data_IF_793593484007
#
_entry.id   IF_793593484007
#
_cell.length_a   1.000
_cell.length_b   1.000
_cell.length_c   1.000
_cell.angle_alpha   90.00
_cell.angle_beta   90.00
_cell.angle_gamma   90.00
#
_symmetry.space_group_name_H-M   'P 1'
#
loop_
_entity.id
_entity.type
_entity.pdbx_description
1 polymer ?
#
# COMPACT_ATOMS: atom_id res chain seq x y z
N UNK A 1 -20.50 -5.46 -6.74
CA UNK A 1 -18.60 -4.44 -6.04
C UNK A 1 -19.45 -4.01 -4.81
N UNK A 2 -19.19 -3.94 -3.57
CA UNK A 2 -19.31 -3.39 -2.27
C UNK A 2 -18.10 -2.29 -1.31
N UNK A 3 -18.26 -1.03 -1.54
CA UNK A 3 -17.55 -0.67 -0.84
C UNK A 3 -17.63 -0.56 0.45
N UNK A 4 -17.21 -0.91 1.44
CA UNK A 4 -17.53 -1.15 2.76
C UNK A 4 -16.73 0.07 3.55
N UNK A 5 -18.07 0.39 4.21
CA UNK A 5 -18.08 1.55 4.74
C UNK A 5 -18.07 1.66 6.26
N UNK A 6 -17.52 2.31 6.67
CA UNK A 6 -17.26 2.66 8.59
C UNK A 6 -17.34 4.02 9.25
N UNK A 7 -17.92 4.54 9.91
CA UNK A 7 -17.55 5.83 10.34
C UNK A 7 -15.84 6.41 10.77
N UNK A 8 -14.81 5.42 10.38
CA UNK A 8 -13.77 6.07 9.94
C UNK A 8 -12.80 5.48 8.99
N UNK A 9 -13.47 4.32 8.17
CA UNK A 9 -12.72 3.78 7.02
C UNK A 9 -14.20 3.42 5.57
N UNK A 10 -13.10 3.74 4.75
CA UNK A 10 -13.83 2.92 3.51
C UNK A 10 -12.79 1.83 2.61
N UNK A 11 -13.15 1.15 2.19
CA UNK A 11 -12.32 -0.15 1.72
C UNK A 11 -13.05 -0.57 0.92
N UNK A 12 -12.64 -1.11 -0.32
CA UNK A 12 -12.94 -1.80 -1.26
C UNK A 12 -12.74 -3.33 -1.61
N UNK A 13 -13.73 -4.57 -2.22
CA UNK A 13 -13.24 -6.01 -1.87
C UNK A 13 -12.18 -6.16 -3.01
N UNK A 14 -12.21 -5.07 -4.41
CA UNK A 14 -11.48 -5.27 -5.62
C UNK A 14 -10.21 -4.27 -5.42
N UNK A 15 -9.58 -3.52 -4.53
CA UNK A 15 -8.65 -2.66 -5.32
C UNK A 15 -8.16 -2.27 -3.84
N UNK A 16 -6.74 -2.40 -3.88
CA UNK A 16 -5.77 -2.04 -2.53
C UNK A 16 -6.11 -0.77 -1.48
N UNK A 17 -7.00 0.13 -2.63
CA UNK A 17 -7.19 1.61 -2.34
C UNK A 17 -8.32 1.83 -0.78
N UNK A 18 -8.20 3.08 -0.14
CA UNK A 18 -9.31 2.97 0.90
C UNK A 18 -9.21 4.23 1.12
N UNK A 19 -10.42 5.03 2.07
CA UNK A 19 -10.37 6.30 2.39
C UNK A 19 -10.09 5.88 4.07
N UNK A 20 -10.14 7.10 4.73
CA UNK A 20 -9.99 6.99 6.09
C UNK A 20 -10.02 8.65 6.80
N UNK A 21 -10.83 8.77 7.41
CA UNK A 21 -10.44 9.90 8.72
C UNK A 21 -9.46 10.54 9.38
N UNK A 22 -8.82 11.50 9.13
CA UNK A 22 -8.03 12.18 9.69
C UNK A 22 -8.45 13.14 10.72
N UNK A 23 -7.83 13.51 11.73
CA UNK A 23 -8.07 14.86 12.48
C UNK A 23 -8.13 16.36 11.98
N UNK A 24 -9.21 16.84 12.53
CA UNK A 24 -9.60 17.87 11.96
C UNK A 24 -10.99 18.34 12.01
N UNK A 25 -11.36 19.67 12.06
CA UNK A 25 -12.86 20.62 12.59
C UNK A 25 -13.48 20.73 10.69
N UNK A 26 -14.62 19.83 11.23
CA UNK A 26 -15.25 20.30 9.99
C UNK A 26 -15.65 18.90 9.27
N UNK A 27 -16.65 19.29 7.84
CA UNK A 27 -16.97 18.00 6.56
C UNK A 27 -15.99 17.46 6.42
N UNK A 28 -14.38 18.25 5.90
CA UNK A 28 -13.75 17.41 4.85
C UNK A 28 -12.83 17.32 5.88
N UNK A 29 -12.80 16.04 6.45
CA UNK A 29 -11.79 15.03 7.42
C UNK A 29 -11.14 13.79 7.15
N UNK A 30 -11.85 13.31 5.38
CA UNK A 30 -11.49 12.17 4.72
C UNK A 30 -10.34 12.49 4.16
N UNK A 31 -9.67 11.52 3.83
CA UNK A 31 -8.86 11.08 2.85
C UNK A 31 -8.32 10.00 1.70
N UNK A 32 -8.25 9.85 0.84
CA UNK A 32 -7.54 8.86 0.26
C UNK A 32 -6.22 8.56 0.10
N UNK A 33 -5.95 7.22 0.08
CA UNK A 33 -4.82 6.57 -0.08
C UNK A 33 -4.26 6.57 -1.52
N UNK A 34 -4.59 6.97 -2.46
CA UNK A 34 -4.58 7.67 -3.71
C UNK A 34 -4.59 9.12 -4.23
N UNK A 35 -5.24 10.17 -3.23
CA UNK A 35 -4.91 11.54 -3.31
C UNK A 35 -4.54 11.77 -2.15
N UNK A 36 -3.66 11.55 -1.34
CA UNK A 36 -3.43 11.92 0.20
C UNK A 36 -3.27 14.03 0.36
N UNK A 37 -3.16 14.57 -1.14
CA UNK A 37 -2.85 15.77 -0.44
C UNK A 37 -4.30 17.27 -0.25
N UNK A 38 -5.37 15.72 -0.66
CA UNK A 38 -6.78 16.53 -0.93
C UNK A 38 -7.59 16.05 0.77
N UNK A 39 -8.20 17.04 1.17
CA UNK A 39 -9.08 16.45 2.12
C UNK A 39 -10.49 16.78 1.89
N UNK A 40 -11.20 15.86 1.92
CA UNK A 40 -12.40 15.56 1.48
C UNK A 40 -13.27 15.39 2.59
N UNK A 41 -15.01 15.69 1.97
CA UNK A 41 -15.99 14.91 2.86
C UNK A 41 -16.07 13.88 2.45
N UNK A 42 -17.22 13.71 3.21
CA UNK A 42 -17.71 11.74 3.38
C UNK A 42 -17.87 11.04 2.34
N UNK A 43 -18.81 11.96 1.28
CA UNK A 43 -19.56 12.05 -0.12
C UNK A 43 -18.16 11.86 -1.43
N UNK A 44 -17.63 13.00 -1.25
CA UNK A 44 -16.62 12.91 -1.78
C UNK A 44 -15.34 11.87 -1.64
N UNK A 45 -14.72 11.43 -0.53
CA UNK A 45 -14.41 10.25 -0.40
C UNK A 45 -15.06 8.72 -1.18
N UNK A 46 -16.23 8.79 -1.14
CA UNK A 46 -17.23 7.71 -1.04
C UNK A 46 -16.52 7.90 -3.05
N UNK A 47 -17.04 9.10 -3.72
CA UNK A 47 -17.09 8.98 -4.87
C UNK A 47 -15.38 8.84 -5.21
N UNK A 48 -14.59 9.07 -4.60
CA UNK A 48 -13.01 8.67 -4.93
C UNK A 48 -12.58 6.98 -4.67
N UNK A 49 -13.46 6.46 -3.89
CA UNK A 49 -13.16 5.03 -3.62
C UNK A 49 -14.37 4.34 -4.66
N UNK A 50 -15.09 4.61 -5.15
CA UNK A 50 -15.86 4.41 -6.74
C UNK A 50 -15.33 4.81 -8.22
N UNK A 51 -14.21 5.90 -7.69
CA UNK A 51 -13.69 5.89 -9.07
C UNK A 51 -12.79 4.97 -9.07
N UNK A 52 -11.76 4.68 -8.05
CA UNK A 52 -10.69 4.05 -8.25
C UNK A 52 -11.07 2.64 -8.66
N UNK A 53 -12.12 1.70 -8.09
CA UNK A 53 -13.13 0.69 -8.58
C UNK A 53 -13.66 0.58 -10.15
N UNK A 54 -13.87 1.65 -10.42
CA UNK A 54 -14.36 1.81 -12.23
C UNK A 54 -13.04 1.83 -12.74
N UNK A 55 -12.07 2.64 -12.42
CA UNK A 55 -10.91 2.36 -13.29
C UNK A 55 -9.86 0.94 -13.07
N UNK A 56 -10.68 -0.13 -12.50
CA UNK A 56 -9.43 -1.05 -11.86
C UNK A 56 -10.09 -2.09 -12.99
N UNK A 57 -11.62 -1.97 -13.45
CA UNK A 57 -12.11 -2.69 -14.37
C UNK A 57 -11.50 -2.71 -15.54
N UNK A 58 -10.82 -3.48 -16.61
CA UNK A 58 -10.28 -3.35 -17.86
C UNK A 58 -11.62 -3.17 -18.85
N UNK A 59 -12.42 -4.50 -18.69
CA UNK A 59 -14.21 -4.79 -19.55
C UNK A 59 -14.86 -3.43 -19.55
N UNK A 60 -14.60 -2.52 -18.32
CA UNK A 60 -15.74 -1.52 -18.78
C UNK A 60 -14.84 0.00 -19.80
N UNK A 61 -13.58 -0.21 -20.34
CA UNK A 61 -12.87 0.73 -21.01
C UNK A 61 -13.78 1.59 -22.22
N UNK A 62 -14.54 0.80 -22.57
CA UNK A 62 -15.41 0.77 -24.12
C UNK A 62 -16.81 0.95 -23.95
N UNK A 63 -17.57 0.48 -22.52
CA UNK A 63 -18.66 1.37 -22.02
C UNK A 63 -18.60 2.54 -21.81
N UNK A 64 -19.69 3.26 -22.19
CA UNK A 64 -19.90 5.05 -22.67
C UNK A 64 -20.61 5.24 -21.06
N UNK A 65 -21.49 4.26 -20.83
CA UNK A 65 -21.60 4.80 -19.19
C UNK A 65 -20.82 4.81 -18.02
N UNK A 66 -20.22 4.08 -18.06
CA UNK A 66 -18.94 3.58 -17.37
C UNK A 66 -18.08 4.93 -17.25
N UNK A 67 -17.43 4.98 -18.79
CA UNK A 67 -16.58 6.59 -18.78
C UNK A 67 -17.81 7.57 -18.48
N UNK A 68 -18.26 7.82 -18.34
CA UNK A 68 -19.58 9.15 -17.91
C UNK A 68 -19.49 9.29 -16.29
N UNK A 69 -19.50 7.86 -15.98
CA UNK A 69 -19.47 7.24 -14.30
C UNK A 69 -18.20 8.09 -14.09
N UNK A 70 -17.09 7.80 -14.16
CA UNK A 70 -15.61 8.12 -14.10
C UNK A 70 -15.38 9.40 -14.20
N UNK A 71 -16.29 10.05 -15.65
CA UNK A 71 -16.27 11.58 -15.65
C UNK A 71 -16.52 12.09 -14.08
N UNK A 72 -17.86 12.10 -14.09
CA UNK A 72 -18.52 12.56 -13.19
C UNK A 72 -17.87 12.60 -11.36
N UNK A 73 -17.44 11.53 -11.44
CA UNK A 73 -16.57 11.17 -9.95
C UNK A 73 -15.37 11.68 -9.99
N UNK A 74 -14.55 11.94 -11.11
CA UNK A 74 -13.21 12.83 -10.83
C UNK A 74 -13.52 13.91 -10.66
N UNK A 75 -14.62 14.77 -11.38
CA UNK A 75 -15.67 16.24 -11.20
C UNK A 75 -16.10 16.22 -9.89
N UNK A 76 -16.41 15.55 -8.82
CA UNK A 76 -16.86 15.79 -8.04
C UNK A 76 -15.53 15.97 -6.42
N UNK A 77 -14.45 14.83 -6.98
CA UNK A 77 -13.20 15.31 -6.25
C UNK A 77 -12.26 16.88 -6.71
N UNK A 78 -12.60 17.71 -7.71
CA UNK A 78 -12.22 18.29 -8.16
C UNK A 78 -10.71 18.08 -9.33
N UNK A 79 -10.62 16.72 -9.83
CA UNK A 79 -9.73 16.45 -10.40
C UNK A 79 -10.37 15.95 -11.77
N UNK A 80 -9.53 16.11 -12.26
CA UNK A 80 -9.44 15.22 -14.24
C UNK A 80 -9.58 13.60 -13.80
N UNK A 81 -9.93 13.00 -15.11
CA UNK A 81 -9.58 11.87 -14.81
C UNK A 81 -8.46 10.99 -14.98
N UNK A 82 -7.80 11.45 -16.14
CA UNK A 82 -7.04 11.51 -16.59
C UNK A 82 -5.71 11.48 -15.26
N UNK A 83 -5.59 12.42 -14.41
CA UNK A 83 -4.97 12.85 -13.55
C UNK A 83 -5.19 11.47 -12.39
N UNK A 84 -6.25 11.33 -12.14
CA UNK A 84 -6.62 9.51 -11.43
C UNK A 84 -5.77 8.93 -12.22
N UNK A 85 -5.93 8.23 -12.85
CA UNK A 85 -5.67 7.78 -13.89
C UNK A 85 -4.19 7.28 -13.37
N UNK A 86 -3.19 8.54 -13.75
CA UNK A 86 -1.93 8.37 -13.16
C UNK A 86 -1.33 8.36 -12.02
N UNK A 87 -2.21 9.02 -10.90
CA UNK A 87 -1.54 8.67 -9.63
C UNK A 87 -2.25 7.42 -9.15
N UNK A 88 -3.44 6.47 -9.60
CA UNK A 88 -3.44 5.23 -9.64
C UNK A 88 -2.58 4.19 -10.10
N UNK A 89 -1.68 4.36 -11.09
CA UNK A 89 -0.89 3.73 -12.00
C UNK A 89 0.25 3.91 -11.23
N UNK A 90 0.81 4.68 -10.81
CA UNK A 90 1.88 5.44 -9.55
C UNK A 90 2.05 4.53 -8.67
N UNK A 91 1.13 4.33 -7.86
CA UNK A 91 0.77 3.49 -6.80
C UNK A 91 0.92 1.84 -7.32
N UNK A 92 0.03 1.14 -7.95
CA UNK A 92 0.52 0.19 -8.72
C UNK A 92 1.86 -0.02 -9.16
N UNK A 93 2.14 0.82 -9.55
CA UNK A 93 3.86 0.62 -9.87
C UNK A 93 4.59 0.46 -8.88
N UNK A 94 4.20 1.25 -7.23
CA UNK A 94 5.21 1.16 -6.29
C UNK A 94 4.69 -0.38 -5.15
N UNK A 95 3.47 -0.69 -5.63
CA UNK A 95 3.58 -2.10 -4.96
C UNK A 95 3.92 -2.75 -5.52
N UNK A 96 4.05 -3.42 -6.94
CA UNK A 96 4.63 -3.95 -7.99
C UNK A 96 6.54 -4.09 -7.48
N UNK A 97 6.42 -2.86 -7.42
CA UNK A 97 8.47 -2.40 -7.05
C UNK A 97 8.73 -3.15 -5.43
N UNK A 98 7.68 -3.10 -4.33
CA UNK A 98 7.78 -3.68 -3.30
C UNK A 98 7.66 -4.81 -2.93
N UNK A 99 6.65 -5.63 -4.06
CA UNK A 99 6.73 -7.04 -3.73
C UNK A 99 7.80 -7.87 -4.66
N UNK A 100 8.48 -6.89 -5.49
CA UNK A 100 9.60 -7.85 -6.26
C UNK A 100 11.02 -7.68 -5.89
N UNK A 101 10.99 -6.72 -5.01
CA UNK A 101 12.19 -6.29 -4.10
C UNK A 101 11.92 -7.43 -2.23
N UNK A 102 11.00 -7.68 -2.20
CA UNK A 102 10.80 -8.57 -1.16
C UNK A 102 11.55 -10.39 -1.74
N UNK A 103 11.19 -10.67 -2.80
CA UNK A 103 11.68 -11.90 -3.51
C UNK A 103 13.09 -12.32 -3.52
N UNK A 104 13.94 -10.96 -3.53
CA UNK A 104 15.20 -10.91 -3.68
C UNK A 104 16.13 -11.08 -2.40
N UNK A 105 15.63 -10.53 -1.12
CA UNK A 105 16.28 -10.45 -0.09
C UNK A 105 15.83 -11.99 0.75
N UNK A 106 15.06 -12.90 0.81
CA UNK A 106 15.18 -14.05 1.40
C UNK A 106 15.49 -15.05 0.44
N UNK A 107 16.22 -14.86 -0.66
CA UNK A 107 17.37 -15.79 -0.96
C UNK A 107 18.70 -15.61 -0.78
N UNK A 108 19.21 -15.05 -0.20
CA UNK A 108 20.28 -15.04 0.14
C UNK A 108 20.68 -15.08 1.83
N UNK A 109 20.13 -16.17 2.19
CA UNK A 109 20.82 -15.96 3.60
C UNK A 109 21.44 -17.17 3.52
N UNK A 110 22.90 -17.37 3.38
CA UNK A 110 23.60 -18.26 3.34
C UNK A 110 23.35 -19.27 4.57
N UNK A 111 22.94 -20.45 5.06
CA UNK A 111 23.31 -21.34 5.67
C UNK A 111 24.85 -21.64 6.13
N UNK A 112 25.06 -20.74 7.34
CA UNK A 112 26.61 -20.95 7.83
C UNK A 112 26.40 -22.29 8.72
N UNK A 113 26.77 -23.23 7.67
CA UNK A 113 27.36 -24.66 7.57
C UNK A 113 28.47 -24.64 8.53
N UNK A 114 28.21 -24.93 9.83
CA UNK A 114 29.46 -25.05 11.16
C UNK A 114 30.96 -24.66 10.65
N UNK A 115 31.83 -23.60 10.65
CA UNK A 115 32.98 -24.04 11.67
C UNK A 115 33.57 -23.03 11.93
N UNK A 116 33.35 -22.31 13.54
CA UNK A 116 34.24 -21.37 14.13
C UNK A 116 35.44 -21.62 14.78
N UNK A 117 36.10 -22.74 14.52
CA UNK A 117 37.51 -23.10 15.38
C UNK A 117 38.19 -21.71 15.38
N UNK A 118 37.92 -20.86 16.70
CA UNK A 118 38.65 -19.83 16.88
C UNK A 118 39.65 -20.41 17.43
N UNK A 119 40.82 -20.18 16.93
CA UNK A 119 42.84 -20.24 17.64
C UNK A 119 42.09 -19.52 18.86
N UNK A 120 43.08 -20.23 20.28
CA UNK A 120 44.22 -19.20 20.43
C UNK A 120 45.30 -20.37 21.61
N UNK A 121 45.99 -20.35 21.27
CA UNK A 121 47.12 -21.17 21.81
C UNK A 121 47.97 -20.25 22.78
N UNK A 122 48.74 -21.30 24.05
CA UNK A 122 49.43 -21.25 24.61
C UNK A 122 49.19 -19.61 26.00
N UNK A 123 49.96 -19.48 27.44
CA UNK A 123 50.82 -20.88 28.24
C UNK A 123 49.97 -20.83 29.68
N UNK A 124 50.39 -21.79 30.31
CA UNK A 124 50.93 -21.91 31.66
C UNK A 124 49.93 -23.02 32.02
N UNK A 125 50.07 -24.06 32.87
CA UNK A 125 51.37 -24.66 33.84
C UNK A 125 50.67 -25.62 34.82
N UNK A 126 51.39 -27.19 34.77
CA UNK A 126 51.10 -27.75 35.56
C UNK A 126 51.95 -28.19 36.66
N UNK A 127 51.79 -29.12 37.67
CA UNK A 127 50.21 -30.25 37.86
C UNK A 127 49.24 -29.93 39.18
N UNK A 128 48.35 -30.51 38.97
CA UNK A 128 47.50 -31.55 40.56
C UNK A 128 48.49 -32.70 40.91
N UNK A 129 48.65 -33.25 41.96
CA UNK A 129 47.95 -33.45 43.33
C UNK A 129 49.25 -34.56 44.20
N UNK A 130 48.99 -34.23 45.58
CA UNK A 130 48.62 -34.94 46.39
C UNK A 130 48.78 -34.22 47.78
N UNK A 131 48.26 -34.95 48.84
CA UNK A 131 48.38 -34.60 50.33
C UNK A 131 49.43 -34.76 51.24
#
# INVERSE_FOLDING_TARGET
MTIETTDWAMISDRTPEHAFRVDGAGAAVWRLSWLPEHRLTREQALAGMELDELLSDPTAVHDRTAQRGVADRAAALGVRYEQAVILLSRRMIERLRRHSGGRTRRAAEPVLSGSALRRTGAIAEPPRLSG
#
